data_IF_316285547006
#
_entry.id   IF_316285547006
#
_cell.length_a   1.000
_cell.length_b   1.000
_cell.length_c   1.000
_cell.angle_alpha   90.00
_cell.angle_beta   90.00
_cell.angle_gamma   90.00
#
_symmetry.space_group_name_H-M   'P 1'
#
loop_
_entity.id
_entity.type
_entity.pdbx_description
1 polymer ?
#
# COMPACT_ATOMS: atom_id res chain seq x y z
N UNK A 1 9.78 -29.07 54.21
CA UNK A 1 9.54 -29.43 52.59
C UNK A 1 8.91 -27.28 52.51
N UNK A 2 9.92 -26.84 52.12
CA UNK A 2 10.09 -25.46 51.50
C UNK A 2 9.43 -25.19 49.89
N UNK A 3 8.75 -24.67 49.61
CA UNK A 3 7.93 -24.47 48.09
C UNK A 3 8.80 -23.38 47.80
N UNK A 4 9.95 -23.15 46.85
CA UNK A 4 10.66 -22.26 46.26
C UNK A 4 9.71 -21.90 45.14
N UNK A 5 9.38 -20.63 45.28
CA UNK A 5 8.55 -19.76 44.34
C UNK A 5 9.48 -19.91 43.17
N UNK A 6 9.46 -20.45 42.23
CA UNK A 6 10.54 -20.20 40.64
C UNK A 6 9.79 -18.79 40.76
N UNK A 7 10.41 -17.87 40.49
CA UNK A 7 10.36 -16.67 40.19
C UNK A 7 10.58 -16.37 38.59
N UNK A 8 9.39 -16.47 37.83
CA UNK A 8 9.34 -16.44 36.17
C UNK A 8 9.15 -14.83 36.20
N UNK A 9 10.54 -14.32 36.18
CA UNK A 9 11.21 -13.03 35.47
C UNK A 9 10.85 -12.86 34.75
N UNK A 10 9.51 -12.71 33.26
CA UNK A 10 9.77 -12.02 31.83
C UNK A 10 10.66 -10.94 32.05
N UNK A 11 11.97 -11.63 31.14
CA UNK A 11 12.25 -10.35 30.99
C UNK A 11 11.90 -9.66 29.77
N UNK A 12 10.69 -8.57 30.05
CA UNK A 12 10.21 -7.05 28.95
C UNK A 12 11.14 -6.71 28.17
N UNK A 13 12.20 -7.02 27.83
CA UNK A 13 13.02 -6.48 26.95
C UNK A 13 12.13 -5.96 25.68
N UNK A 14 12.44 -5.23 24.42
CA UNK A 14 12.11 -4.62 23.81
C UNK A 14 11.75 -5.84 22.71
N UNK A 15 10.68 -6.31 22.11
CA UNK A 15 10.26 -7.62 21.49
C UNK A 15 10.84 -6.90 20.32
N UNK A 16 12.35 -7.35 19.28
CA UNK A 16 12.64 -7.61 18.53
C UNK A 16 12.62 -8.62 17.41
N UNK A 17 12.61 -7.91 16.30
CA UNK A 17 12.00 -8.84 14.91
C UNK A 17 12.76 -9.44 14.79
N UNK A 18 14.16 -9.40 15.13
CA UNK A 18 15.50 -10.57 15.20
C UNK A 18 15.14 -11.74 16.24
N UNK A 19 14.68 -11.93 16.75
CA UNK A 19 14.29 -13.02 17.43
C UNK A 19 12.79 -13.46 17.59
N UNK A 20 11.89 -13.54 16.74
CA UNK A 20 10.81 -13.52 15.94
C UNK A 20 11.16 -15.02 15.54
N UNK A 21 9.30 -15.72 15.22
CA UNK A 21 9.98 -17.10 14.52
C UNK A 21 9.69 -16.74 13.20
N UNK A 22 10.58 -17.65 12.25
CA UNK A 22 10.07 -16.54 10.35
C UNK A 22 8.76 -16.80 10.37
N UNK A 23 7.93 -17.84 10.59
CA UNK A 23 6.60 -17.93 10.04
C UNK A 23 5.88 -16.87 10.58
N UNK A 24 6.04 -16.18 11.63
CA UNK A 24 5.32 -15.16 12.70
C UNK A 24 5.88 -13.95 11.36
N UNK A 25 7.18 -13.69 11.08
CA UNK A 25 7.96 -13.14 10.31
C UNK A 25 7.03 -12.60 9.13
N UNK A 26 7.37 -13.89 8.20
CA UNK A 26 6.30 -14.06 7.18
C UNK A 26 4.90 -13.95 7.09
N UNK A 27 4.04 -14.07 7.90
CA UNK A 27 3.14 -13.69 8.14
C UNK A 27 2.37 -12.41 7.99
N UNK A 28 3.01 -11.76 8.97
CA UNK A 28 3.82 -10.07 9.61
C UNK A 28 3.57 -9.25 7.98
N UNK A 29 4.62 -9.96 7.09
CA UNK A 29 5.03 -9.19 6.20
C UNK A 29 3.98 -9.60 4.85
N UNK A 30 3.46 -10.53 4.73
CA UNK A 30 1.93 -11.07 3.86
C UNK A 30 1.07 -10.40 4.35
N UNK A 31 0.59 -9.19 5.31
CA UNK A 31 -0.56 -8.85 5.93
C UNK A 31 -0.63 -7.41 6.25
N UNK A 32 0.78 -7.04 6.03
CA UNK A 32 1.13 -5.37 6.19
C UNK A 32 0.05 -4.59 5.14
N UNK A 33 -0.16 -3.19 5.28
CA UNK A 33 -1.32 -2.46 4.54
C UNK A 33 -0.94 -1.80 3.26
N UNK A 34 0.43 -1.99 3.13
CA UNK A 34 1.08 -1.19 1.49
C UNK A 34 1.90 -1.54 1.21
N UNK A 35 2.77 -1.42 0.49
CA UNK A 35 4.18 -1.06 0.18
C UNK A 35 4.95 -0.92 0.54
N UNK A 36 4.35 1.08 0.71
CA UNK A 36 5.64 1.56 1.64
C UNK A 36 5.77 0.53 3.29
N UNK A 37 4.76 0.43 3.73
CA UNK A 37 5.06 -0.42 4.81
C UNK A 37 5.40 -1.82 5.25
N UNK A 38 5.62 -2.50 3.64
CA UNK A 38 6.50 -3.20 3.19
C UNK A 38 8.06 -2.67 3.53
N UNK A 39 8.34 -2.10 2.65
CA UNK A 39 9.45 -1.24 2.55
C UNK A 39 10.15 -0.72 3.66
N UNK A 40 9.53 0.11 4.74
CA UNK A 40 9.86 0.54 5.92
C UNK A 40 10.33 -1.26 6.84
N UNK A 41 9.88 -2.47 6.85
CA UNK A 41 9.81 -3.15 7.58
C UNK A 41 11.25 -3.90 6.74
N UNK A 42 11.81 -3.63 6.10
CA UNK A 42 12.35 -4.37 4.67
C UNK A 42 13.65 -3.31 5.60
N UNK A 43 13.85 -2.45 5.79
CA UNK A 43 14.32 -1.61 6.07
C UNK A 43 15.24 -1.81 7.48
N UNK A 44 14.19 -1.87 8.03
CA UNK A 44 14.10 -1.60 9.59
C UNK A 44 15.11 -3.22 10.55
N UNK A 45 14.69 -4.12 9.20
CA UNK A 45 15.33 -5.45 9.74
C UNK A 45 15.82 -6.43 8.51
N UNK A 46 17.14 -7.02 8.90
CA UNK A 46 17.57 -7.79 7.59
C UNK A 46 17.12 -8.92 7.44
N UNK A 47 16.46 -9.22 8.61
CA UNK A 47 15.81 -10.40 8.64
C UNK A 47 14.18 -10.38 7.72
N UNK A 48 13.75 -9.43 7.65
CA UNK A 48 12.27 -9.12 7.04
C UNK A 48 13.11 -9.47 5.51
N UNK A 49 13.84 -9.10 5.28
CA UNK A 49 14.11 -8.77 3.75
C UNK A 49 14.83 -10.13 3.25
N UNK A 50 15.40 -11.14 4.08
CA UNK A 50 15.99 -12.57 3.57
C UNK A 50 14.80 -13.44 2.85
N UNK A 51 13.56 -13.13 4.35
CA UNK A 51 12.16 -13.89 3.86
C UNK A 51 11.65 -13.19 2.53
N UNK A 52 12.17 -11.88 2.39
CA UNK A 52 11.66 -11.35 1.11
C UNK A 52 12.38 -12.17 -0.03
N UNK A 53 13.34 -12.05 0.09
CA UNK A 53 14.13 -12.82 -0.96
C UNK A 53 14.02 -14.51 -1.68
N UNK A 54 13.60 -14.78 -0.51
CA UNK A 54 12.88 -16.19 -0.69
C UNK A 54 11.38 -16.22 -1.56
N UNK A 55 10.20 -15.28 -0.88
CA UNK A 55 8.91 -15.11 -0.91
C UNK A 55 8.71 -14.15 -1.78
N UNK A 56 9.48 -13.26 -2.36
CA UNK A 56 9.43 -12.00 -3.33
C UNK A 56 7.91 -11.67 -3.77
N UNK A 57 7.19 -12.54 -4.60
CA UNK A 57 5.85 -12.35 -5.43
C UNK A 57 4.95 -12.77 -4.30
N UNK A 58 4.90 -13.98 -3.73
CA UNK A 58 3.85 -14.36 -2.92
C UNK A 58 3.63 -12.93 -1.68
N UNK A 59 4.54 -12.61 -0.93
CA UNK A 59 4.41 -11.44 -0.18
C UNK A 59 3.87 -10.24 -0.89
N UNK A 60 4.66 -9.26 -1.92
CA UNK A 60 4.41 -8.74 -2.38
C UNK A 60 2.88 -8.40 -3.08
N UNK A 61 2.46 -9.98 -3.72
CA UNK A 61 1.22 -10.04 -4.11
C UNK A 61 -0.37 -10.10 -2.72
N UNK A 62 0.61 -10.77 -1.66
CA UNK A 62 -0.26 -10.37 -0.29
C UNK A 62 -0.58 -9.24 -0.33
N UNK A 63 0.34 -8.10 -0.30
CA UNK A 63 0.28 -6.81 0.59
C UNK A 63 -0.44 -6.22 -0.91
N UNK A 64 -0.62 -6.20 -1.92
CA UNK A 64 -1.04 -6.06 -3.30
C UNK A 64 -2.77 -5.94 -3.27
N UNK A 65 -2.98 -7.52 -3.21
CA UNK A 65 -4.32 -7.92 -3.57
C UNK A 65 -4.99 -8.45 -2.22
N UNK A 66 -4.21 -8.41 -1.23
CA UNK A 66 -4.46 -9.27 -0.05
C UNK A 66 -5.54 -8.52 0.91
N UNK A 67 -6.36 -9.47 1.75
CA UNK A 67 -7.19 -8.56 2.72
C UNK A 67 -7.03 -7.68 3.06
N UNK A 68 -5.72 -7.46 3.66
CA UNK A 68 -5.87 -6.12 4.64
C UNK A 68 -4.92 -4.98 3.10
N UNK A 69 -4.46 -4.82 2.40
CA UNK A 69 -4.43 -4.03 1.39
C UNK A 69 -5.17 -2.73 1.20
N UNK A 70 -4.59 -1.75 1.57
CA UNK A 70 -4.93 -0.60 1.05
C UNK A 70 -4.90 0.09 0.19
N UNK A 71 -3.94 -0.36 -0.70
CA UNK A 71 -3.09 0.23 -2.07
C UNK A 71 -4.79 -0.27 -2.97
N UNK A 72 -4.89 1.40 -3.62
CA UNK A 72 -6.34 1.10 -4.61
C UNK A 72 -5.78 0.27 -6.01
N UNK A 73 -6.82 -0.01 -6.39
CA UNK A 73 -6.57 -1.22 -7.92
C UNK A 73 -5.75 -0.52 -8.92
N UNK A 74 -6.02 0.88 -9.08
CA UNK A 74 -5.13 1.23 -10.36
C UNK A 74 -3.85 1.24 -10.01
N UNK A 75 -3.52 1.37 -8.59
CA UNK A 75 -1.83 1.47 -8.15
C UNK A 75 -1.31 -0.57 -8.31
N UNK A 76 -2.56 -1.21 -7.61
CA UNK A 76 -1.90 -2.63 -7.92
C UNK A 76 -1.33 -3.06 -9.21
N UNK A 77 -2.43 -2.67 -10.04
CA UNK A 77 -2.17 -2.98 -12.07
C UNK A 77 -0.87 -2.25 -12.58
N UNK A 78 -1.07 -0.91 -11.82
CA UNK A 78 0.11 -0.09 -12.11
C UNK A 78 1.60 -0.54 -11.96
N UNK A 79 1.58 -1.17 -10.62
CA UNK A 79 2.93 -1.81 -9.69
C UNK A 79 3.14 -3.21 -10.49
N UNK A 80 2.29 -3.95 -11.17
CA UNK A 80 2.58 -5.45 -12.12
C UNK A 80 3.22 -4.99 -13.48
N UNK A 81 2.45 -3.31 -14.19
CA UNK A 81 2.85 -3.37 -15.23
C UNK A 81 4.32 -3.45 -14.94
N UNK A 82 4.56 -2.17 -14.44
CA UNK A 82 5.91 -1.90 -13.89
C UNK A 82 6.99 -2.89 -13.63
N UNK A 83 6.49 -3.82 -12.68
CA UNK A 83 7.18 -4.93 -12.61
C UNK A 83 8.11 -5.50 -14.12
N UNK A 84 7.04 -6.16 -14.76
CA UNK A 84 6.53 -6.30 -16.33
C UNK A 84 7.34 -5.97 -16.70
N UNK A 85 7.90 -4.63 -17.32
CA UNK A 85 8.57 -3.56 -17.99
C UNK A 85 9.65 -3.81 -17.65
N UNK A 86 10.37 -3.96 -16.17
CA UNK A 86 11.30 -4.26 -15.73
C UNK A 86 11.92 -5.61 -16.24
N UNK A 87 11.28 -6.21 -16.32
CA UNK A 87 11.93 -7.80 -16.86
C UNK A 87 12.03 -7.73 -18.60
N UNK A 88 11.92 -6.76 -19.40
CA UNK A 88 11.10 -5.99 -21.03
C UNK A 88 10.44 -7.06 -21.12
N UNK A 89 9.22 -7.68 -20.27
CA UNK A 89 8.14 -7.90 -20.91
C UNK A 89 6.95 -6.44 -20.76
N UNK A 90 7.02 -6.11 -22.10
CA UNK A 90 6.20 -4.83 -22.14
C UNK A 90 4.55 -5.61 -22.38
N UNK A 91 3.51 -5.70 -21.56
CA UNK A 91 2.18 -6.45 -22.05
C UNK A 91 1.21 -5.99 -22.39
N UNK A 92 1.69 -4.95 -23.83
CA UNK A 92 0.74 -4.00 -24.54
C UNK A 92 1.29 -4.17 -25.70
N UNK A 93 0.33 -3.97 -26.56
CA UNK A 93 0.80 -4.29 -28.21
C UNK A 93 1.47 -2.82 -28.75
N UNK A 94 1.45 -1.83 -27.98
CA UNK A 94 2.09 -0.46 -28.24
C UNK A 94 1.79 0.45 -27.47
N UNK A 95 2.42 1.98 -26.89
CA UNK A 95 2.03 2.74 -26.00
C UNK A 95 0.53 3.36 -26.26
N UNK A 96 -0.28 3.14 -27.58
CA UNK A 96 -1.35 4.08 -27.38
C UNK A 96 -2.26 3.01 -26.67
N UNK A 97 -2.44 1.41 -26.49
CA UNK A 97 -2.73 0.45 -26.10
C UNK A 97 -2.46 0.65 -24.19
N UNK A 98 -1.27 1.38 -23.88
CA UNK A 98 -0.82 1.29 -22.72
C UNK A 98 -1.75 2.81 -22.29
N UNK A 99 -1.45 3.50 -23.15
CA UNK A 99 -2.37 4.73 -22.67
C UNK A 99 -3.62 4.63 -22.75
N UNK A 100 -4.72 4.46 -23.70
CA UNK A 100 -5.68 4.29 -24.00
C UNK A 100 -6.75 2.91 -23.08
N UNK A 101 -5.80 1.79 -23.33
CA UNK A 101 -6.67 0.73 -22.53
C UNK A 101 -6.57 0.69 -20.97
N UNK A 102 -5.42 1.01 -20.73
CA UNK A 102 -5.07 0.71 -19.55
C UNK A 102 -4.84 2.18 -18.74
N UNK A 103 -4.36 2.68 -19.08
CA UNK A 103 -4.14 4.80 -18.14
C UNK A 103 -5.55 4.75 -17.94
N UNK A 104 -5.93 5.33 -19.02
CA UNK A 104 -7.47 6.13 -18.95
C UNK A 104 -8.66 5.18 -18.30
N UNK A 105 -8.68 3.89 -18.90
CA UNK A 105 -10.26 3.11 -17.65
C UNK A 105 -9.53 2.88 -16.97
N UNK A 106 -8.55 2.33 -16.47
CA UNK A 106 -8.32 1.90 -15.06
C UNK A 106 -8.54 2.91 -13.97
N UNK A 107 -7.65 4.44 -14.29
CA UNK A 107 -8.12 5.47 -13.73
C UNK A 107 -9.23 6.21 -13.91
N UNK A 108 -9.87 5.70 -14.90
CA UNK A 108 -11.54 6.31 -15.07
C UNK A 108 -12.57 5.12 -14.76
N UNK A 109 -13.02 4.47 -14.15
CA UNK A 109 -13.53 3.19 -14.65
C UNK A 109 -14.85 3.04 -14.88
N UNK A 110 -15.35 4.38 -14.02
CA UNK A 110 -17.03 4.64 -14.67
C UNK A 110 -17.39 5.73 -15.78
N UNK A 111 -16.09 6.33 -16.54
CA UNK A 111 -16.46 7.37 -17.76
C UNK A 111 -16.77 6.63 -18.89
N UNK A 112 -17.76 6.45 -19.10
CA UNK A 112 -18.53 5.60 -20.01
C UNK A 112 -18.04 6.33 -21.45
N UNK A 113 -17.42 8.46 -21.40
CA UNK A 113 -17.47 8.43 -22.83
C UNK A 113 -16.32 8.35 -23.45
N UNK A 114 -15.04 6.74 -23.06
CA UNK A 114 -14.37 6.36 -23.82
C UNK A 114 -14.14 5.56 -24.32
N UNK A 115 -15.15 4.74 -24.19
CA UNK A 115 -15.72 3.15 -24.56
C UNK A 115 -15.34 3.23 -26.28
N UNK A 116 -15.77 4.47 -26.90
CA UNK A 116 -15.45 4.28 -28.38
C UNK A 116 -14.39 3.95 -28.96
N UNK A 117 -12.82 4.26 -28.01
CA UNK A 117 -12.08 4.12 -28.36
C UNK A 117 -11.00 3.17 -28.00
N UNK A 118 -11.57 2.52 -26.74
CA UNK A 118 -10.87 1.24 -25.85
C UNK A 118 -11.27 0.12 -26.79
N UNK A 119 -10.26 -0.68 -26.96
CA UNK A 119 -9.86 -2.15 -27.11
C UNK A 119 -11.30 -2.95 -26.29
N UNK A 120 -11.80 -4.41 -26.90
CA UNK A 120 -12.80 -4.93 -26.21
C UNK A 120 -12.11 -5.34 -24.90
N UNK A 121 -10.50 -5.89 -25.14
CA UNK A 121 -9.88 -6.29 -24.15
C UNK A 121 -9.31 -5.53 -22.78
N UNK A 122 -10.16 -5.85 -22.03
CA UNK A 122 -9.98 -5.23 -20.75
C UNK A 122 -8.31 -5.97 -20.08
N UNK A 123 -7.28 -5.09 -19.99
CA UNK A 123 -6.32 -5.36 -19.66
C UNK A 123 -5.80 -5.15 -18.28
N UNK A 124 -6.42 -6.33 -17.02
CA UNK A 124 -6.18 -6.52 -15.76
C UNK A 124 -5.59 -7.35 -15.73
N UNK A 125 -4.11 -6.99 -14.76
CA UNK A 125 -3.57 -7.72 -14.12
C UNK A 125 -3.60 -8.60 -13.06
N UNK A 126 -4.45 -9.79 -12.69
CA UNK A 126 -4.97 -10.62 -11.56
C UNK A 126 -3.72 -10.58 -10.88
N UNK A 127 -3.94 -10.80 -9.53
CA UNK A 127 -3.49 -11.81 -8.84
C UNK A 127 -2.33 -12.74 -9.70
N UNK A 128 -1.50 -12.57 -8.96
CA UNK A 128 -0.47 -13.69 -9.74
C UNK A 128 0.48 -12.87 -11.17
N UNK A 129 0.04 -11.61 -11.62
CA UNK A 129 0.55 -11.62 -12.73
C UNK A 129 2.22 -10.97 -12.32
N UNK A 130 2.50 -10.67 -11.17
CA UNK A 130 3.92 -10.11 -10.72
C UNK A 130 5.00 -11.22 -11.55
N UNK A 131 6.14 -10.70 -11.90
CA UNK A 131 7.07 -11.46 -12.70
C UNK A 131 7.77 -12.51 -11.45
N UNK A 132 8.23 -13.69 -11.91
CA UNK A 132 9.04 -14.36 -11.33
C UNK A 132 10.84 -13.67 -11.23
N UNK A 133 11.02 -12.83 -10.72
CA UNK A 133 12.01 -12.23 -10.68
C UNK A 133 12.45 -11.45 -8.85
N UNK A 134 13.22 -11.79 -8.30
CA UNK A 134 13.59 -11.19 -7.08
C UNK A 134 14.22 -9.61 -7.17
N UNK A 135 14.79 -8.98 -8.36
CA UNK A 135 15.33 -7.82 -8.56
C UNK A 135 13.99 -6.96 -9.00
N UNK A 136 13.29 -7.42 -10.13
CA UNK A 136 12.52 -6.74 -10.43
C UNK A 136 11.51 -6.59 -9.32
N UNK A 137 11.02 -7.37 -8.65
CA UNK A 137 9.84 -7.31 -7.32
C UNK A 137 10.49 -6.32 -6.31
N UNK A 138 12.21 -6.30 -6.54
CA UNK A 138 12.57 -5.44 -4.97
C UNK A 138 12.69 -3.79 -5.57
N UNK A 139 12.96 -3.60 -6.51
CA UNK A 139 12.82 -2.28 -7.21
C UNK A 139 11.40 -2.00 -7.73
N UNK A 140 10.50 -2.55 -7.94
CA UNK A 140 9.33 -2.60 -7.84
C UNK A 140 8.72 -1.67 -6.42
N UNK A 141 9.13 -2.31 -5.13
CA UNK A 141 8.63 -2.36 -3.75
C UNK A 141 9.79 -0.91 -3.46
N UNK A 142 10.81 -0.59 -4.07
CA UNK A 142 11.32 0.45 -3.66
C UNK A 142 10.92 1.75 -4.65
N UNK A 143 10.39 1.51 -5.50
CA UNK A 143 9.97 2.37 -6.37
C UNK A 143 8.18 2.72 -5.99
N UNK A 144 7.67 1.92 -5.53
CA UNK A 144 6.28 2.52 -4.67
C UNK A 144 6.59 3.10 -3.60
N UNK A 145 7.63 2.87 -2.77
CA UNK A 145 7.77 4.04 -1.79
C UNK A 145 8.65 5.36 -2.13
N UNK A 146 9.23 5.44 -2.47
CA UNK A 146 9.96 6.50 -3.48
C UNK A 146 8.84 6.97 -4.21
N UNK A 147 7.75 7.20 -4.98
CA UNK A 147 6.72 7.35 -4.93
C UNK A 147 5.35 7.85 -4.06
N UNK A 148 5.13 6.92 -3.04
CA UNK A 148 4.61 7.47 -1.82
C UNK A 148 5.18 8.61 -1.22
N UNK A 149 6.77 8.57 -0.52
CA UNK A 149 7.62 9.35 0.25
C UNK A 149 7.53 11.09 -1.16
N UNK A 150 7.25 11.02 -2.06
CA UNK A 150 7.24 11.86 -3.08
C UNK A 150 5.94 12.59 -2.71
N UNK A 151 4.58 11.67 -3.39
CA UNK A 151 3.37 12.42 -2.64
C UNK A 151 2.67 12.87 -1.02
N UNK A 152 3.66 12.34 -0.27
CA UNK A 152 3.95 12.76 0.99
C UNK A 152 4.72 14.21 1.36
N UNK A 153 5.74 13.96 0.47
CA UNK A 153 6.41 15.46 0.57
C UNK A 153 5.96 16.54 -0.27
N UNK A 154 5.04 16.36 -1.15
CA UNK A 154 3.98 17.23 -1.96
C UNK A 154 2.74 18.02 -0.98
N UNK A 155 2.12 16.91 -0.67
CA UNK A 155 0.83 17.01 0.27
C UNK A 155 1.59 18.16 1.32
N UNK A 156 2.45 18.03 2.15
CA UNK A 156 3.05 18.67 3.14
C UNK A 156 3.64 19.74 2.87
N UNK A 157 4.36 20.02 1.77
CA UNK A 157 4.88 21.39 0.80
C UNK A 157 3.51 22.14 0.59
N UNK A 158 2.31 21.40 -0.15
CA UNK A 158 1.06 22.28 -0.32
C UNK A 158 0.52 22.39 0.95
N UNK A 159 0.22 21.74 2.09
CA UNK A 159 -0.42 22.10 3.43
C UNK A 159 0.63 23.18 4.08
N UNK A 160 1.74 23.21 4.13
CA UNK A 160 2.53 24.02 4.41
C UNK A 160 2.25 25.52 3.81
N UNK A 161 1.98 25.38 2.53
CA UNK A 161 1.66 26.76 1.82
C UNK A 161 0.37 27.25 1.98
N UNK A 162 -0.75 26.42 2.32
CA UNK A 162 -1.79 26.75 2.66
C UNK A 162 -1.92 27.41 4.05
N UNK A 163 -1.22 27.17 5.15
CA UNK A 163 -0.68 27.54 6.14
C UNK A 163 -0.29 28.89 6.14
N UNK A 164 1.37 29.02 5.15
CA UNK A 164 1.39 30.22 4.64
C UNK A 164 0.74 31.64 4.25
N UNK A 165 -0.04 30.76 3.30
CA UNK A 165 -1.76 31.66 2.55
C UNK A 165 -2.44 32.07 3.97
N UNK A 166 -2.00 32.07 4.92
CA UNK A 166 -3.05 32.46 5.71
C UNK A 166 -4.86 32.43 5.28
N UNK A 167 -4.81 30.98 4.32
CA UNK A 167 -6.21 30.88 4.18
C UNK A 167 -6.80 29.90 5.86
N UNK A 168 -7.07 30.86 6.50
CA UNK A 168 -8.21 30.97 7.58
C UNK A 168 -9.12 30.88 6.40
N UNK A 169 -9.20 29.52 6.52
CA UNK A 169 -10.75 29.11 6.34
C UNK A 169 -11.31 29.23 7.63
N UNK A 170 -11.83 30.39 7.94
CA UNK A 170 -13.18 30.76 8.12
C UNK A 170 -14.14 30.39 8.23
N UNK A 171 -14.56 28.87 8.48
CA UNK A 171 -15.51 28.25 8.68
C UNK A 171 -15.99 29.20 9.66
N UNK A 172 -17.36 29.74 9.52
CA UNK A 172 -18.35 30.57 10.53
C UNK A 172 -18.41 29.59 11.61
N UNK A 173 -17.25 30.44 12.58
CA UNK A 173 -17.19 29.95 14.02
C UNK A 173 -18.28 30.32 14.49
N UNK A 174 -19.98 30.50 14.00
CA UNK A 174 -21.05 30.32 14.70
C UNK A 174 -21.47 29.26 15.40
N UNK A 175 -21.31 28.76 16.51
CA UNK A 175 -22.27 28.28 16.97
C UNK A 175 -22.24 26.46 17.15
N UNK A 176 -21.33 25.86 15.96
CA UNK A 176 -21.35 24.39 16.44
C UNK A 176 -20.82 23.73 17.51
N UNK A 177 -21.54 23.71 18.88
CA UNK A 177 -21.07 22.97 19.76
C UNK A 177 -20.26 21.30 19.96
N UNK A 178 -20.03 20.70 20.61
CA UNK A 178 -19.92 19.57 20.51
C UNK A 178 -20.97 18.79 20.02
N UNK A 179 -20.60 18.08 18.64
CA UNK A 179 -21.78 16.86 18.16
C UNK A 179 -22.33 16.06 19.51
N UNK A 180 -23.50 16.13 19.60
CA UNK A 180 -24.36 14.80 20.40
C UNK A 180 -24.13 13.96 20.24
N UNK A 181 -24.03 13.10 21.09
CA UNK A 181 -23.93 11.54 20.67
C UNK A 181 -25.37 11.16 19.71
N UNK A 182 -26.30 11.63 19.42
CA UNK A 182 -27.31 11.32 18.90
C UNK A 182 -26.84 11.63 17.73
N UNK A 183 -26.29 12.80 17.62
CA UNK A 183 -25.64 13.21 16.29
C UNK A 183 -24.54 12.72 15.44
N UNK A 184 -23.94 11.81 16.25
CA UNK A 184 -22.83 10.78 15.43
C UNK A 184 -23.40 9.58 15.27
N UNK A 185 -24.70 8.99 15.95
CA UNK A 185 -25.24 7.64 15.73
C UNK A 185 -25.75 7.74 14.89
N UNK A 186 -26.86 8.89 14.36
CA UNK A 186 -27.01 9.16 13.24
C UNK A 186 -26.55 9.29 12.07
N UNK A 187 -25.20 9.75 12.35
CA UNK A 187 -24.64 9.88 10.87
C UNK A 187 -23.88 8.23 10.47
N UNK A 188 -23.51 7.19 11.92
CA UNK A 188 -23.30 5.96 11.88
C UNK A 188 -24.58 5.09 11.00
N UNK A 189 -25.48 5.43 11.76
CA UNK A 189 -26.71 4.82 11.04
C UNK A 189 -27.25 4.96 9.58
N UNK A 190 -26.36 5.99 8.72
CA UNK A 190 -26.65 6.72 7.40
C UNK A 190 -25.54 6.56 6.63
N UNK A 191 -24.56 5.14 6.79
CA UNK A 191 -23.44 4.60 5.89
C UNK A 191 -24.32 3.03 5.85
#
# INVERSE_FOLDING_TARGET
MSLTMHDTTIHEGPVSLEQMPIEVLEFILSNVPSIDTLWNLLRASPRCWRILATGYASITEAVLSGPNSTTPLFFRELIRVVALVRMHKFPFANLEDFRGNFLYRIAHPDNCYWYHYASEAHIIFGPNSLPDSPDAITSVVATGYHISALEQSLLASCLQRLERANLSCSLPAHGMGQPTYIEEMRAVRAL
#
